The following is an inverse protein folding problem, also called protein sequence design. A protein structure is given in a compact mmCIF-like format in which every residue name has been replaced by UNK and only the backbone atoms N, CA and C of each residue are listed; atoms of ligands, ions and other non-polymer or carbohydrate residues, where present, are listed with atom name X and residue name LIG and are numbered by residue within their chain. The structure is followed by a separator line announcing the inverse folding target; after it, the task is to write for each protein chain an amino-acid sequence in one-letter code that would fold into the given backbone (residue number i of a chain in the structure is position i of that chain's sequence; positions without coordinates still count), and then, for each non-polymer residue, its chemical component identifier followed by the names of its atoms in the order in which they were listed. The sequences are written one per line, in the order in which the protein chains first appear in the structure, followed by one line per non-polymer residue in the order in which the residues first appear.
data_IF_759166308330
#
_entry.id   IF_759166308330
#
_cell.length_a   1.000
_cell.length_b   1.000
_cell.length_c   1.000
_cell.angle_alpha   90.00
_cell.angle_beta   90.00
_cell.angle_gamma   90.00
#
_symmetry.space_group_name_H-M   'P 1'
#
loop_
_entity.id
_entity.type
_entity.pdbx_description
1 polymer ?
#
# COMPACT_ATOMS: atom_id res chain seq x y z
N UNK A 1 -0.70 7.03 17.90
CA UNK A 1 -0.16 6.17 16.80
C UNK A 1 -0.07 4.51 16.85
N UNK A 2 0.13 4.42 18.17
CA UNK A 2 -0.36 2.70 17.89
C UNK A 2 -2.09 1.90 17.40
N UNK A 3 -3.17 3.43 17.90
CA UNK A 3 -4.54 3.11 17.53
C UNK A 3 -4.54 3.53 16.27
N UNK A 4 -3.86 4.21 15.87
CA UNK A 4 -3.86 4.51 13.92
C UNK A 4 -3.80 3.07 13.40
N UNK A 5 -2.66 2.16 13.98
CA UNK A 5 -2.14 0.99 13.14
C UNK A 5 -2.87 0.28 13.36
N UNK A 6 -3.58 -0.01 14.50
CA UNK A 6 -4.33 -1.12 14.76
C UNK A 6 -5.95 -0.96 13.96
N UNK A 7 -6.67 0.41 13.56
CA UNK A 7 -7.57 0.86 12.80
C UNK A 7 -7.20 0.30 11.70
N UNK A 8 -6.60 1.36 11.01
CA UNK A 8 -5.64 0.20 9.24
C UNK A 8 -5.27 -0.86 9.62
N UNK A 9 -5.12 -1.48 10.38
CA UNK A 9 -4.79 -3.07 9.83
C UNK A 9 -6.22 -4.09 10.29
N UNK A 10 -7.05 -3.59 10.75
CA UNK A 10 -9.01 -3.69 11.08
C UNK A 10 -9.18 -3.51 9.75
N UNK A 11 -9.37 -2.36 9.50
CA UNK A 11 -9.58 -1.85 7.76
C UNK A 11 -8.66 -2.84 6.36
N UNK A 12 -8.17 -3.34 6.46
CA UNK A 12 -7.15 -4.48 5.91
C UNK A 12 -8.46 -5.96 5.89
N UNK A 13 -8.34 -6.26 7.26
CA UNK A 13 -9.14 -7.69 7.58
C UNK A 13 -10.62 -7.41 6.68
N UNK A 14 -11.65 -6.25 7.10
CA UNK A 14 -12.67 -5.83 6.50
C UNK A 14 -12.45 -6.01 5.01
N UNK A 15 -11.63 -5.16 4.46
CA UNK A 15 -11.24 -5.18 2.69
C UNK A 15 -11.64 -6.84 2.17
N UNK A 16 -10.81 -7.37 2.72
CA UNK A 16 -10.34 -8.99 2.08
C UNK A 16 -11.60 -9.42 2.80
N UNK A 17 -12.14 -9.65 3.67
CA UNK A 17 -13.61 -10.05 3.81
C UNK A 17 -14.87 -9.58 2.80
N UNK A 18 -14.65 -8.32 2.52
CA UNK A 18 -15.85 -7.83 2.14
C UNK A 18 -15.70 -7.65 0.59
N UNK A 19 -14.63 -8.32 -0.31
CA UNK A 19 -14.44 -8.24 -1.58
C UNK A 19 -14.97 -9.74 -2.20
N UNK A 20 -16.00 -10.28 -1.43
CA UNK A 20 -16.32 -11.60 -1.86
C UNK A 20 -17.69 -11.01 -2.66
N UNK A 21 -17.91 -9.88 -1.92
CA UNK A 21 -19.62 -9.19 -2.28
C UNK A 21 -19.23 -8.07 -3.25
N UNK A 22 -17.97 -7.98 -3.66
CA UNK A 22 -17.56 -6.37 -4.92
C UNK A 22 -17.62 -6.59 -6.18
N UNK A 23 -18.98 -5.87 -6.76
CA UNK A 23 -19.18 -6.25 -8.09
C UNK A 23 -17.74 -6.32 -8.84
N UNK A 24 -16.93 -4.84 -8.71
CA UNK A 24 -15.76 -4.57 -9.65
C UNK A 24 -14.98 -6.53 -9.45
N UNK A 25 -14.92 -6.63 -8.48
CA UNK A 25 -13.42 -7.90 -8.19
C UNK A 25 -14.22 -9.13 -8.49
N UNK A 26 -15.75 -9.35 -8.69
CA UNK A 26 -16.26 -10.64 -8.58
C UNK A 26 -15.78 -11.56 -9.74
N UNK A 27 -15.71 -10.83 -10.50
CA UNK A 27 -14.75 -12.17 -11.71
C UNK A 27 -13.38 -12.24 -11.14
N UNK A 28 -12.39 -11.95 -10.45
CA UNK A 28 -11.11 -11.97 -10.16
C UNK A 28 -11.33 -12.33 -8.47
N UNK A 29 -11.98 -12.60 -7.50
CA UNK A 29 -11.65 -12.94 -6.33
C UNK A 29 -12.19 -14.01 -6.08
N UNK A 30 -11.41 -14.90 -5.79
CA UNK A 30 -11.70 -16.73 -5.80
C UNK A 30 -12.79 -17.21 -4.72
N UNK A 31 -13.45 -16.20 -3.91
CA UNK A 31 -13.98 -16.58 -2.85
C UNK A 31 -16.07 -15.49 -2.98
N UNK A 32 -15.46 -15.32 -4.13
CA UNK A 32 -16.97 -13.85 -4.78
C UNK A 32 -18.17 -14.86 -4.89
N UNK A 33 -19.37 -14.20 -4.19
CA UNK A 33 -20.28 -14.70 -3.48
C UNK A 33 -21.47 -14.18 -5.16
N UNK A 34 -22.55 -15.18 -5.18
CA UNK A 34 -23.36 -14.45 -6.19
C UNK A 34 -24.19 -13.36 -5.89
N UNK A 35 -24.44 -13.08 -4.56
CA UNK A 35 -25.32 -11.65 -4.45
C UNK A 35 -23.64 -10.82 -4.06
N UNK A 36 -23.66 -9.67 -5.02
CA UNK A 36 -23.15 -8.31 -5.25
C UNK A 36 -23.41 -7.21 -4.48
N UNK A 37 -22.75 -6.27 -4.09
CA UNK A 37 -23.24 -5.02 -3.19
C UNK A 37 -22.82 -3.64 -3.83
N UNK A 38 -22.97 -2.93 -4.49
CA UNK A 38 -22.10 -1.55 -4.75
C UNK A 38 -21.97 -0.67 -3.68
N UNK A 39 -22.73 -0.76 -2.37
CA UNK A 39 -22.08 0.01 -1.30
C UNK A 39 -21.24 -0.71 -0.98
N UNK A 40 -20.84 -1.95 -0.81
CA UNK A 40 -19.66 -2.53 -0.28
C UNK A 40 -18.38 -2.11 -1.24
N UNK A 41 -18.59 -1.99 -2.24
CA UNK A 41 -17.58 -1.51 -3.26
C UNK A 41 -17.06 -0.24 -3.09
N UNK A 42 -17.87 0.87 -2.85
CA UNK A 42 -17.98 2.17 -2.21
C UNK A 42 -17.08 2.26 -1.22
N UNK A 43 -17.38 1.74 -0.07
CA UNK A 43 -16.74 1.29 1.21
C UNK A 43 -15.25 0.59 1.16
N UNK A 44 -15.30 -0.38 0.51
CA UNK A 44 -13.60 -0.80 0.34
C UNK A 44 -12.73 0.06 -0.20
N UNK A 45 -13.31 0.25 -1.52
CA UNK A 45 -12.45 1.00 -1.88
C UNK A 45 -12.26 2.73 -1.51
N UNK A 46 -13.06 3.33 -0.74
CA UNK A 46 -12.71 4.37 0.31
C UNK A 46 -11.89 3.81 1.13
N UNK A 47 -11.76 2.82 1.62
CA UNK A 47 -11.10 2.37 2.71
C UNK A 47 -9.54 1.74 2.51
N UNK A 48 -9.60 1.01 0.83
CA UNK A 48 -8.17 0.67 0.26
C UNK A 48 -7.55 2.27 -0.45
N UNK A 49 -8.01 3.46 -0.52
CA UNK A 49 -7.78 4.72 -0.82
C UNK A 49 -6.92 4.83 0.19
N UNK A 50 -6.60 5.40 1.30
CA UNK A 50 -5.51 5.71 2.12
C UNK A 50 -5.24 4.84 3.02
N UNK A 51 -5.75 4.03 3.32
CA UNK A 51 -5.01 2.79 4.38
C UNK A 51 -3.32 2.48 3.46
N UNK A 52 -3.33 2.57 2.24
CA UNK A 52 -2.24 1.96 1.90
C UNK A 52 -0.76 3.01 1.88
N UNK A 53 -1.40 4.21 1.30
CA UNK A 53 -0.85 5.67 1.76
C UNK A 53 -0.39 5.66 3.06
N UNK A 54 -1.48 5.78 4.08
CA UNK A 54 -1.10 5.75 5.33
C UNK A 54 -0.14 5.29 6.09
N UNK A 55 -0.26 3.94 6.21
CA UNK A 55 1.05 2.86 6.24
C UNK A 55 1.96 3.10 5.93
N UNK A 56 2.63 3.39 4.50
CA UNK A 56 3.90 4.17 4.34
C UNK A 56 4.27 5.45 4.88
N UNK A 57 3.68 6.60 4.78
CA UNK A 57 3.60 7.25 5.66
C UNK A 57 3.96 7.06 7.52
N UNK A 58 3.30 6.26 7.64
CA UNK A 58 3.71 5.95 9.14
C UNK A 58 5.25 4.86 9.17
N UNK A 59 5.46 4.23 8.22
CA UNK A 59 6.55 3.53 8.12
C UNK A 59 7.54 4.81 7.84
N UNK A 60 7.62 5.79 6.94
CA UNK A 60 8.92 6.50 7.07
C UNK A 60 9.08 7.75 8.18
N UNK A 61 7.99 8.14 8.94
CA UNK A 61 8.26 8.43 10.10
C UNK A 61 8.79 7.91 10.98
N UNK A 62 8.60 6.03 11.39
CA UNK A 62 9.29 5.71 12.65
C UNK A 62 10.44 5.00 11.82
N UNK A 63 10.89 5.24 10.29
CA UNK A 63 12.32 4.91 9.93
C UNK A 63 13.13 6.52 10.18
N UNK A 64 12.51 6.93 10.19
CA UNK A 64 13.73 8.49 9.86
C UNK A 64 13.58 8.90 12.27
N UNK A 65 12.49 8.53 13.14
CA UNK A 65 12.42 8.23 14.88
C UNK A 65 13.80 7.27 14.55
N UNK A 66 13.85 5.96 14.00
CA UNK A 66 14.94 5.22 14.41
C UNK A 66 16.28 5.59 13.70
N UNK A 67 16.57 6.50 12.68
CA UNK A 67 17.37 6.61 12.42
C UNK A 67 18.07 7.70 12.90
N UNK A 68 17.11 8.71 13.72
CA UNK A 68 17.79 9.87 14.80
C UNK A 68 17.70 8.51 16.29
N UNK A 69 17.46 8.28 16.03
CA UNK A 69 17.31 7.45 17.69
C UNK A 69 18.78 6.41 17.97
N UNK A 70 19.29 5.40 16.68
CA UNK A 70 19.82 4.57 16.33
C UNK A 70 20.96 4.15 15.70
N UNK A 71 21.29 5.98 14.28
CA UNK A 71 21.70 6.35 13.58
C UNK A 71 21.63 4.63 12.20
N UNK A 72 22.00 5.03 11.18
CA UNK A 72 21.65 4.15 10.12
C UNK A 72 21.76 2.66 10.19
N UNK A 73 22.87 2.39 10.82
CA UNK A 73 23.25 1.18 10.64
C UNK A 73 21.83 0.19 12.04
N UNK A 74 21.79 1.33 12.97
CA UNK A 74 20.61 0.62 13.88
C UNK A 74 19.37 0.62 13.32
N UNK A 75 19.07 1.47 12.48
CA UNK A 75 17.85 1.32 11.46
C UNK A 75 17.64 0.19 10.78
N UNK A 76 18.51 -0.18 10.05
CA UNK A 76 19.13 -1.48 8.76
C UNK A 76 19.01 -2.63 9.91
N UNK A 77 19.78 -2.98 10.88
CA UNK A 77 19.55 -4.14 11.55
C UNK A 77 18.40 -4.31 12.23
N UNK A 78 17.47 -3.25 12.85
CA UNK A 78 16.06 -3.27 13.48
C UNK A 78 15.23 -3.80 12.22
N UNK A 79 15.18 -3.14 11.56
CA UNK A 79 14.16 -3.17 10.26
C UNK A 79 14.53 -4.42 9.11
N UNK A 80 15.80 -5.01 9.27
CA UNK A 80 15.67 -5.92 9.21
C UNK A 80 15.40 -7.13 10.28
N UNK A 81 15.53 -7.33 10.90
CA UNK A 81 15.04 -8.35 12.24
C UNK A 81 13.47 -8.39 11.80
N UNK A 82 12.43 -7.08 11.75
CA UNK A 82 11.18 -6.79 12.37
C UNK A 82 10.23 -6.87 10.73
N UNK A 83 11.11 -6.47 9.76
CA UNK A 83 10.73 -6.76 8.32
C UNK A 83 11.10 -7.48 6.90
N UNK A 84 12.66 -7.73 6.68
CA UNK A 84 12.89 -8.63 5.88
C UNK A 84 12.96 -10.08 6.12
N UNK A 85 13.29 -10.20 7.82
CA UNK A 85 12.91 -11.60 8.20
C UNK A 85 11.88 -12.08 8.73
N UNK A 86 10.80 -11.17 8.80
CA UNK A 86 9.40 -11.67 8.61
C UNK A 86 8.62 -11.84 7.41
N UNK A 87 9.51 -11.42 6.08
CA UNK A 87 9.02 -11.32 4.87
C UNK A 87 9.85 -12.71 4.18
N UNK A 88 10.93 -13.29 4.54
CA UNK A 88 11.22 -14.41 3.97
C UNK A 88 11.17 -15.54 4.72
N UNK A 89 10.96 -15.09 5.74
CA UNK A 89 9.86 -16.85 6.58
C UNK A 89 8.19 -16.58 6.45
N UNK A 90 7.51 -15.86 6.17
CA UNK A 90 6.51 -15.90 6.18
C UNK A 90 5.88 -15.35 4.49
N UNK A 91 6.63 -15.41 3.30
CA UNK A 91 6.29 -14.98 2.37
C UNK A 91 5.83 -16.77 1.66
N UNK A 92 7.08 -17.91 1.78
CA UNK A 92 6.57 -19.39 1.37
C UNK A 92 5.65 -19.29 2.23
N UNK A 93 5.23 -19.20 3.67
CA UNK A 93 3.92 -19.72 4.02
C UNK A 93 2.59 -19.21 3.67
N UNK A 94 2.62 -17.77 2.90
CA UNK A 94 1.67 -16.88 2.72
C UNK A 94 1.19 -17.78 0.99
N UNK A 95 2.74 -17.89 0.63
CA UNK A 95 2.35 -18.22 -0.82
C UNK A 95 1.86 -19.59 -0.71
N UNK A 96 1.93 -20.92 0.07
CA UNK A 96 1.45 -22.11 0.20
C UNK A 96 0.21 -22.23 1.44
N UNK A 97 -0.43 -21.39 1.47
CA UNK A 97 -1.32 -20.90 2.24
C UNK A 97 -2.61 -20.57 1.29
N UNK A 98 -2.25 -19.71 0.19
CA UNK A 98 -2.90 -19.23 -0.57
C UNK A 98 -3.40 -19.97 -1.42
N UNK A 99 -2.03 -20.89 -2.59
CA UNK A 99 -2.18 -21.67 -3.35
C UNK A 99 -2.81 -22.85 -2.99
N UNK A 100 -2.55 -23.28 -1.98
CA UNK A 100 -3.04 -24.33 -1.38
C UNK A 100 -4.60 -24.61 -1.07
N UNK A 101 -4.96 -23.30 -0.62
CA UNK A 101 -6.34 -23.01 -0.16
C UNK A 101 -7.20 -23.15 -1.58
N UNK A 102 -6.15 -22.24 -2.89
CA UNK A 102 -7.03 -22.01 -3.96
C UNK A 102 -7.05 -23.51 -4.90
N UNK A 103 -5.85 -24.68 -4.99
CA UNK A 103 -6.29 -25.48 -5.51
C UNK A 103 -7.19 -26.08 -4.62
N UNK A 104 -7.81 -26.67 -3.52
CA UNK A 104 -8.23 -27.55 -2.70
C UNK A 104 -9.51 -26.71 -3.25
N UNK A 105 -10.10 -25.74 -2.96
CA UNK A 105 -10.99 -25.10 -3.41
C UNK A 105 -11.25 -25.31 -5.21
N UNK A 106 -10.71 -25.66 -5.80
CA UNK A 106 -11.13 -25.79 -7.43
C UNK A 106 -11.40 -27.01 -7.31
N UNK A 107 -10.68 -27.94 -6.37
CA UNK A 107 -10.84 -29.63 -6.57
C UNK A 107 -12.20 -29.90 -6.77
N UNK A 108 -12.98 -28.78 -5.46
CA UNK A 108 -14.21 -29.40 -3.96
C UNK A 108 -15.63 -28.54 -4.42
N UNK A 109 -15.04 -27.00 -5.09
CA UNK A 109 -16.64 -26.32 -5.06
C UNK A 109 -16.88 -26.53 -6.49
N UNK A 110 -18.33 -26.67 -6.30
CA UNK A 110 -19.14 -27.30 -7.37
C UNK A 110 -19.48 -26.21 -8.19
N UNK A 111 -19.77 -24.81 -8.09
CA UNK A 111 -19.93 -23.10 -8.23
C UNK A 111 -18.67 -22.60 -8.04
N UNK A 112 -17.86 -23.08 -9.45
CA UNK A 112 -16.52 -22.06 -9.32
C UNK A 112 -17.00 -20.66 -9.59
N UNK A 113 -16.00 -19.83 -9.06
CA UNK A 113 -16.00 -18.34 -9.72
C UNK A 113 -14.99 -18.03 -11.35
N UNK A 114 -15.22 -17.03 -11.57
CA UNK A 114 -14.38 -17.03 -12.61
C UNK A 114 -12.72 -17.33 -12.80
N UNK A 115 -12.60 -16.73 -11.78
CA UNK A 115 -11.28 -17.08 -11.60
C UNK A 115 -10.58 -18.20 -11.44
N UNK A 116 -11.45 -18.97 -10.60
CA UNK A 116 -11.53 -20.62 -10.36
C UNK A 116 -11.66 -21.12 -11.98
N UNK A 117 -12.24 -20.86 -12.25
CA UNK A 117 -12.57 -21.50 -14.13
C UNK A 117 -10.79 -21.20 -14.88
N UNK A 118 -11.10 -19.63 -14.49
CA UNK A 118 -9.60 -19.37 -15.08
C UNK A 118 -8.32 -20.44 -14.92
N UNK A 119 -8.28 -20.76 -13.40
CA UNK A 119 -6.86 -21.61 -12.87
C UNK A 119 -7.48 -23.33 -13.85
N UNK A 120 -8.67 -23.53 -13.44
CA UNK A 120 -8.57 -25.07 -13.91
C UNK A 120 -8.60 -24.53 -15.32
N UNK A 121 -8.46 -23.83 -16.56
CA UNK A 121 -8.21 -23.40 -17.43
C UNK A 121 -6.66 -23.74 -17.65
N UNK A 122 -5.82 -22.93 -16.57
CA UNK A 122 -5.11 -22.77 -17.36
C UNK A 122 -4.02 -24.13 -16.48
N UNK A 123 -4.52 -25.15 -15.66
CA UNK A 123 -4.11 -25.92 -15.18
C UNK A 123 -4.61 -27.17 -16.22
N UNK A 124 -5.07 -26.83 -17.36
CA UNK A 124 -5.20 -28.03 -18.44
C UNK A 124 -4.41 -27.68 -19.37
N UNK A 125 -4.48 -26.20 -19.47
CA UNK A 125 -3.28 -25.96 -20.87
C UNK A 125 -1.95 -25.29 -19.86
N UNK A 126 -1.13 -25.92 -19.41
CA UNK A 126 0.38 -25.52 -18.65
C UNK A 126 0.95 -24.79 -20.04
N UNK A 127 0.94 -23.55 -19.94
CA UNK A 127 2.31 -22.64 -20.37
C UNK A 127 3.22 -22.68 -19.60
N UNK A 128 3.72 -21.15 -19.74
CA UNK A 128 4.73 -20.53 -18.64
C UNK A 128 3.91 -20.09 -17.46
N UNK A 129 4.90 -20.82 -16.54
CA UNK A 129 4.41 -20.69 -14.93
C UNK A 129 4.28 -18.98 -14.78
N UNK A 130 3.49 -18.50 -14.11
CA UNK A 130 3.21 -17.67 -13.85
C UNK A 130 4.26 -16.43 -13.10
N UNK A 131 4.65 -15.74 -13.10
CA UNK A 131 5.77 -14.30 -12.51
C UNK A 131 5.68 -14.44 -11.01
N UNK A 132 7.00 -14.70 -10.70
CA UNK A 132 6.52 -14.96 -8.83
C UNK A 132 6.27 -13.17 -8.76
N UNK A 133 4.84 -13.76 -7.09
CA UNK A 133 4.34 -12.59 -6.61
C UNK A 133 4.52 -12.83 -5.19
N UNK A 134 4.71 -11.18 -4.79
CA UNK A 134 5.01 -11.26 -3.42
C UNK A 134 3.80 -11.11 -2.49
N UNK A 135 2.36 -11.60 -3.26
CA UNK A 135 1.05 -11.67 -2.57
C UNK A 135 0.98 -10.84 -1.62
N UNK A 136 0.31 -10.98 -0.46
CA UNK A 136 -0.42 -10.44 0.34
C UNK A 136 0.84 -9.39 1.29
N UNK A 137 1.78 -9.29 0.90
CA UNK A 137 3.58 -9.39 1.61
C UNK A 137 3.91 -8.15 0.76
N UNK A 138 3.29 -7.67 -0.25
CA UNK A 138 4.45 -6.88 -0.68
C UNK A 138 4.41 -5.74 -0.76
N UNK A 139 3.50 -5.11 0.81
CA UNK A 139 4.06 -4.29 1.65
C UNK A 139 5.22 -4.26 2.43
N UNK A 140 5.82 -5.01 2.83
CA UNK A 140 6.90 -5.47 3.43
C UNK A 140 7.96 -5.37 2.11
N UNK A 141 7.96 -5.90 1.06
CA UNK A 141 8.74 -6.22 0.12
C UNK A 141 8.97 -4.67 -0.21
N UNK A 142 8.27 -3.40 -0.83
CA UNK A 142 8.16 -2.40 -0.85
C UNK A 142 8.82 -1.50 0.29
N UNK A 143 8.60 -1.40 1.72
CA UNK A 143 9.38 -1.03 2.69
C UNK A 143 10.90 -1.58 3.09
N UNK A 144 11.21 -2.82 2.50
CA UNK A 144 12.52 -3.16 2.48
C UNK A 144 13.19 -2.24 1.46
N UNK A 145 12.91 -1.67 0.22
CA UNK A 145 13.18 -1.25 -0.72
C UNK A 145 13.59 0.44 0.28
N UNK A 146 12.72 0.87 0.37
CA UNK A 146 12.36 2.58 1.14
C UNK A 146 13.45 2.72 2.18
N UNK A 147 13.81 1.58 3.29
CA UNK A 147 14.82 1.22 4.10
C UNK A 147 16.40 1.29 3.35
N UNK A 148 16.46 0.75 1.83
CA UNK A 148 17.57 0.89 1.84
C UNK A 148 17.81 1.67 0.56
N UNK A 149 17.13 2.73 0.64
CA UNK A 149 16.78 3.95 -0.71
C UNK A 149 16.89 5.24 0.46
N UNK A 150 16.89 5.09 1.70
CA UNK A 150 16.91 5.54 2.90
C UNK A 150 18.45 5.20 3.33
N UNK A 151 18.72 4.43 3.33
CA UNK A 151 20.67 4.29 3.51
C UNK A 151 21.11 5.03 2.45
N UNK A 152 20.87 5.00 0.87
CA UNK A 152 21.45 5.54 -0.22
C UNK A 152 21.66 6.60 -0.22
N UNK A 153 20.16 7.31 -0.26
CA UNK A 153 20.64 8.77 -0.11
C UNK A 153 20.59 9.29 1.05
N UNK A 154 21.41 9.02 2.51
CA UNK A 154 21.91 9.78 3.14
C UNK A 154 23.23 10.33 2.62
N UNK A 155 23.52 9.91 1.63
CA UNK A 155 25.19 10.55 1.35
C UNK A 155 24.80 11.84 0.43
N UNK A 156 23.63 11.89 0.08
CA UNK A 156 23.19 13.16 -0.77
C UNK A 156 23.02 14.08 0.10
N UNK A 157 23.22 15.77 -0.11
CA UNK A 157 23.15 16.79 0.80
C UNK A 157 21.70 17.27 0.18
N UNK A 158 20.48 17.29 1.60
CA UNK A 158 19.66 17.20 1.53
C UNK A 158 19.18 18.42 2.02
N UNK A 159 20.06 19.70 2.13
CA UNK A 159 20.15 20.84 3.00
C UNK A 159 19.43 21.78 1.69
N UNK A 160 19.21 22.05 0.70
CA UNK A 160 18.45 22.76 -0.21
C UNK A 160 16.92 22.80 -0.28
N UNK A 161 16.86 20.86 0.02
CA UNK A 161 15.83 20.57 -0.07
C UNK A 161 14.83 20.92 0.87
N UNK A 162 15.24 20.39 1.86
CA UNK A 162 14.86 21.05 3.05
C UNK A 162 14.78 22.41 3.45
N UNK A 163 15.61 23.25 2.64
CA UNK A 163 15.15 24.56 2.98
C UNK A 163 13.75 25.09 2.26
N UNK A 164 13.44 24.41 0.82
CA UNK A 164 12.38 24.60 -0.19
C UNK A 164 11.31 24.31 0.70
N UNK A 165 11.07 23.33 1.63
CA UNK A 165 9.86 22.22 1.98
C UNK A 165 10.07 23.02 3.05
N UNK A 166 10.75 23.78 3.99
CA UNK A 166 10.28 24.13 5.45
C UNK A 166 9.46 26.20 5.12
N UNK A 167 9.65 25.88 3.38
CA UNK A 167 8.86 27.34 3.70
C UNK A 167 7.50 27.40 2.65
N UNK A 168 6.83 25.81 2.50
CA UNK A 168 6.00 25.58 1.56
C UNK A 168 4.50 25.50 2.64
N UNK A 169 3.85 26.73 1.70
CA UNK A 169 2.44 26.60 3.08
C UNK A 169 1.52 25.45 2.60
N UNK A 170 0.18 25.40 3.71
CA UNK A 170 -0.49 24.01 3.67
C UNK A 170 -0.74 24.24 2.12
N UNK A 171 -1.72 25.59 1.89
CA UNK A 171 -2.25 25.23 0.12
C UNK A 171 -1.03 25.05 -0.95
N UNK A 172 0.13 25.42 -0.55
CA UNK A 172 0.74 25.46 -1.60
C UNK A 172 1.46 23.19 -1.96
N UNK A 173 1.52 23.15 -0.30
CA UNK A 173 1.77 21.42 -0.13
C UNK A 173 -0.13 20.61 -1.14
N UNK A 174 -0.98 21.28 -0.55
CA UNK A 174 -1.91 21.13 -0.93
C UNK A 174 -2.57 20.81 -2.63
N UNK A 175 -1.85 21.61 -3.48
CA UNK A 175 -2.13 21.78 -4.52
C UNK A 175 -0.73 21.18 -5.18
N UNK A 176 0.61 21.02 -4.80
CA UNK A 176 2.52 20.39 -5.35
C UNK A 176 1.63 19.22 -5.26
N UNK A 177 1.88 18.32 -3.78
CA UNK A 177 1.79 17.18 -3.51
C UNK A 177 0.66 15.87 -4.40
N UNK A 178 -0.45 16.37 -5.02
CA UNK A 178 -1.14 15.68 -5.55
C UNK A 178 -0.51 15.55 -7.24
N UNK A 179 0.10 16.54 -7.52
CA UNK A 179 0.49 16.61 -8.82
C UNK A 179 1.72 15.85 -8.69
N UNK A 180 2.76 15.53 -7.96
CA UNK A 180 3.54 14.56 -7.69
C UNK A 180 2.90 13.10 -8.05
N UNK A 181 2.28 13.04 -7.70
CA UNK A 181 1.26 11.63 -7.34
C UNK A 181 1.06 11.56 -8.89
N UNK A 182 0.50 12.29 -9.61
CA UNK A 182 0.32 12.04 -11.10
C UNK A 182 1.14 11.10 -11.83
N UNK A 183 2.23 11.47 -12.40
CA UNK A 183 3.07 10.66 -13.04
C UNK A 183 3.01 9.04 -12.68
N UNK A 184 3.09 8.79 -11.76
CA UNK A 184 2.87 7.26 -11.00
C UNK A 184 1.26 6.69 -11.52
N UNK A 185 0.51 7.61 -11.42
CA UNK A 185 -1.03 6.92 -11.06
C UNK A 185 -1.30 6.93 -12.59
N UNK A 186 -1.15 8.29 -13.70
CA UNK A 186 -0.93 7.84 -15.19
C UNK A 186 -0.33 6.49 -15.56
N UNK A 187 0.73 5.87 -15.07
CA UNK A 187 1.69 4.97 -15.53
C UNK A 187 0.83 3.38 -15.06
N UNK A 188 -0.36 3.75 -14.70
CA UNK A 188 -0.77 2.22 -14.11
C UNK A 188 -2.60 2.18 -14.16
N UNK A 189 -3.09 1.37 -14.52
CA UNK A 189 -4.48 0.84 -14.71
C UNK A 189 -5.52 1.25 -13.39
N UNK A 190 -6.22 1.90 -13.60
CA UNK A 190 -7.05 2.06 -12.10
C UNK A 190 -8.54 1.15 -12.43
N UNK A 191 -8.83 0.21 -11.18
CA UNK A 191 -8.30 0.64 -10.00
C UNK A 191 -6.85 -0.11 -9.79
N UNK A 192 -6.29 0.34 -9.01
CA UNK A 192 -4.85 0.21 -8.42
C UNK A 192 -4.45 -0.84 -8.30
N UNK A 193 -3.52 -2.02 -8.88
CA UNK A 193 -3.47 -3.30 -8.23
C UNK A 193 -2.12 -3.25 -7.48
N UNK A 194 -2.53 -4.58 -6.49
CA UNK A 194 -1.05 -4.69 -5.58
C UNK A 194 0.03 -4.36 -6.46
N UNK A 195 1.34 -3.80 -6.17
CA UNK A 195 2.83 -3.99 -6.80
C UNK A 195 3.40 -5.05 -5.96
N UNK A 196 2.68 -6.47 -6.66
CA UNK A 196 2.90 -7.57 -6.32
C UNK A 196 4.31 -8.52 -6.93
N UNK A 197 4.57 -7.58 -8.00
CA UNK A 197 5.82 -8.25 -8.68
C UNK A 197 7.51 -8.41 -7.70
N UNK A 198 8.33 -9.15 -7.92
CA UNK A 198 9.58 -9.30 -6.99
C UNK A 198 10.38 -7.84 -7.65
N UNK A 199 9.91 -7.49 -9.30
CA UNK A 199 10.42 -6.51 -9.80
C UNK A 199 9.91 -4.85 -9.05
N UNK A 200 10.75 -4.25 -8.76
CA UNK A 200 10.42 -2.60 -8.23
C UNK A 200 9.47 -2.33 -9.65
N UNK A 201 8.20 -1.98 -9.20
CA UNK A 201 7.62 -1.37 -10.17
C UNK A 201 7.17 0.33 -9.61
N UNK A 202 7.59 0.74 -11.09
CA UNK A 202 8.32 2.74 -11.18
C UNK A 202 6.83 3.41 -10.50
N UNK A 203 5.59 2.62 -10.88
CA UNK A 203 4.49 3.33 -10.26
C UNK A 203 4.49 3.61 -8.91
N UNK A 204 4.55 2.00 -7.82
CA UNK A 204 4.75 2.06 -6.83
C UNK A 204 5.59 2.84 -6.19
N UNK A 205 6.82 2.90 -6.66
CA UNK A 205 7.74 3.38 -5.82
C UNK A 205 7.57 5.30 -5.84
N UNK A 206 7.21 5.38 -6.87
CA UNK A 206 6.60 6.70 -6.96
C UNK A 206 5.37 6.67 -5.95
N UNK A 207 3.92 6.41 -6.03
CA UNK A 207 3.41 6.85 -5.11
C UNK A 207 3.33 6.55 -4.05
N UNK A 208 4.20 5.16 -3.08
CA UNK A 208 4.05 5.24 -2.05
C UNK A 208 5.60 5.77 -1.54
N UNK A 209 6.21 5.31 -2.51
CA UNK A 209 7.54 6.17 -1.65
C UNK A 209 7.69 8.01 -1.75
N UNK A 210 6.39 8.49 -2.24
CA UNK A 210 6.05 9.81 -1.98
C UNK A 210 5.66 9.82 -0.73
N UNK A 211 4.60 8.98 -0.29
CA UNK A 211 4.04 8.82 1.04
C UNK A 211 4.87 8.46 1.94
N UNK A 212 5.89 7.43 1.80
CA UNK A 212 7.26 7.24 2.62
C UNK A 212 7.98 8.51 3.09
N UNK A 213 8.12 9.48 1.88
CA UNK A 213 9.12 10.23 2.46
C UNK A 213 8.14 11.66 3.17
N UNK A 214 7.44 11.74 3.07
CA UNK A 214 6.39 12.65 3.35
C UNK A 214 6.32 12.05 4.69
N UNK A 215 6.09 10.94 5.12
CA UNK A 215 6.32 10.42 6.82
C UNK A 215 7.64 10.58 7.20
N UNK A 216 8.90 10.38 6.81
CA UNK A 216 9.91 10.62 7.22
C UNK A 216 10.09 12.01 7.35
N UNK A 217 9.97 13.06 6.50
CA UNK A 217 9.43 14.51 6.79
C UNK A 217 8.82 15.54 7.65
N UNK A 218 7.70 14.68 7.79
CA UNK A 218 6.78 15.22 9.07
C UNK A 218 7.83 14.31 9.82
N UNK A 219 8.20 13.88 10.37
CA UNK A 219 9.18 13.49 11.49
C UNK A 219 10.14 14.28 12.02
N UNK A 220 10.67 14.93 10.83
CA UNK A 220 12.26 15.47 10.35
C UNK A 220 11.88 17.08 10.94
N UNK A 221 10.33 17.43 10.73
CA UNK A 221 10.13 18.94 10.19
C UNK A 221 9.20 19.06 11.81
N UNK A 222 9.58 20.20 12.74
CA UNK A 222 8.70 20.43 13.95
C UNK A 222 7.27 21.40 13.27
N UNK A 223 6.12 20.69 13.78
CA UNK A 223 4.86 21.36 14.21
C UNK A 223 4.69 21.30 12.29
N UNK A 224 4.64 20.37 11.54
CA UNK A 224 4.16 19.82 10.17
C UNK A 224 2.68 19.82 10.09
N UNK A 225 2.55 19.06 10.97
CA UNK A 225 1.02 18.52 11.19
C UNK A 225 0.33 19.36 11.40
N UNK A 226 0.85 20.41 12.57
CA UNK A 226 0.01 21.83 13.34
C UNK A 226 -0.85 22.46 12.43
N UNK A 227 0.56 22.84 10.89
CA UNK A 227 0.30 23.97 9.80
C UNK A 227 -1.10 23.18 9.20
N UNK A 228 -1.32 21.85 9.27
CA UNK A 228 -2.80 21.50 8.94
C UNK A 228 -4.20 21.24 10.02
N UNK A 229 -3.78 21.51 10.70
CA UNK A 229 -4.99 21.46 12.24
C UNK A 229 -5.85 22.42 11.68
N UNK A 230 -6.21 23.73 11.15
CA UNK A 230 -7.21 24.84 10.83
C UNK A 230 -7.70 24.25 9.73
N UNK A 231 -7.35 23.14 8.72
CA UNK A 231 -7.85 22.80 7.49
C UNK A 231 -8.64 21.22 7.61
N UNK A 232 -8.31 20.63 8.53
CA UNK A 232 -8.43 19.15 9.05
C UNK A 232 -10.03 18.93 8.66
N UNK A 233 -10.82 19.60 8.77
CA UNK A 233 -12.50 19.41 8.76
C UNK A 233 -12.31 19.56 7.15
N UNK A 234 -12.05 20.79 7.03
CA UNK A 234 -12.30 21.35 5.45
C UNK A 234 -11.81 20.24 4.28
N UNK A 235 -10.51 19.70 4.75
CA UNK A 235 -9.95 18.21 4.10
C UNK A 235 -10.65 16.99 4.05
N UNK A 236 -11.30 16.86 5.44
CA UNK A 236 -12.20 15.51 5.32
C UNK A 236 -13.50 15.82 4.35
N UNK A 237 -14.06 16.86 4.46
CA UNK A 237 -15.09 17.16 3.69
C UNK A 237 -14.83 17.15 2.29
N UNK A 238 -13.58 17.82 1.89
CA UNK A 238 -13.52 17.71 0.35
C UNK A 238 -12.61 16.35 -0.11
N UNK A 239 -12.39 15.84 0.92
CA UNK A 239 -12.00 14.03 0.42
C UNK A 239 -13.15 13.10 0.28
N UNK A 240 -14.03 13.62 1.31
CA UNK A 240 -15.41 12.55 1.10
C UNK A 240 -16.21 13.02 -0.24
N UNK A 241 -16.10 14.29 -0.51
CA UNK A 241 -16.81 15.02 -1.78
C UNK A 241 -16.40 14.47 -2.97
N UNK A 242 -14.93 14.54 -3.01
CA UNK A 242 -14.16 14.31 -4.03
C UNK A 242 -13.85 12.81 -4.40
N UNK A 243 -14.09 11.70 -3.48
CA UNK A 243 -14.56 10.54 -3.49
C UNK A 243 -15.77 10.35 -3.91
N UNK A 244 -16.69 10.90 -3.61
CA UNK A 244 -18.36 10.98 -3.71
C UNK A 244 -18.39 11.09 -5.57
N UNK A 245 -17.65 11.84 -6.06
CA UNK A 245 -17.93 12.49 -7.21
C UNK A 245 -16.95 11.46 -8.29
N UNK A 246 -15.69 10.93 -7.93
CA UNK A 246 -15.02 9.56 -8.73
C UNK A 246 -15.87 8.83 -8.56
N UNK A 247 -16.51 8.37 -7.58
CA UNK A 247 -17.12 6.85 -7.77
C UNK A 247 -18.23 6.75 -8.13
#
# INVERSE_FOLDING_TARGET
MDNLRALAMLAGVFFHGALAYSPMLHGLWPAADAQQSPIVDYIVWFTHLFRMPLFFLIAGFFVAYLVQKRGMGGMLKNRALRILLPLIIFLPLCMWAVIASLLSAVASVQAKSPVMEMIVTAMANPGTPPPPTALHLWFLYNLVFFCVLTWVFQYVNWQWLRAYFNRITPVLFLAIFPLLLVPALLSVAAPLPAPDSFLPQLWSFGFFGLFFALGYWVFSTENFIDLFKSYAFMLLIMSAGLYVVFY
#
